data_IF_954025949276
#
_entry.id   IF_954025949276
#
_cell.length_a   1.000
_cell.length_b   1.000
_cell.length_c   1.000
_cell.angle_alpha   90.00
_cell.angle_beta   90.00
_cell.angle_gamma   90.00
#
_symmetry.space_group_name_H-M   'P 1'
#
loop_
_entity.id
_entity.type
_entity.pdbx_description
1 polymer ?
#
# COMPACT_ATOMS: atom_id res chain seq x y z
N UNK A 1 4.28 12.73 -22.95
CA UNK A 1 3.52 12.20 -21.32
C UNK A 1 5.00 12.42 -20.65
N UNK A 2 4.60 13.55 -19.80
CA UNK A 2 5.67 13.97 -19.26
C UNK A 2 4.78 13.65 -17.32
N UNK A 3 5.64 13.26 -16.24
CA UNK A 3 4.92 12.50 -15.82
C UNK A 3 5.97 13.23 -14.26
N UNK A 4 4.67 13.24 -13.19
CA UNK A 4 5.09 14.12 -12.01
C UNK A 4 4.58 13.39 -11.18
N UNK A 5 5.55 12.98 -10.16
CA UNK A 5 5.09 12.19 -8.83
C UNK A 5 5.12 13.35 -7.75
N UNK A 6 4.64 13.51 -6.79
CA UNK A 6 4.22 13.87 -5.34
C UNK A 6 3.41 13.47 -4.39
N UNK A 7 4.28 13.74 -3.19
CA UNK A 7 3.15 13.41 -1.95
C UNK A 7 2.18 14.66 -2.20
N UNK A 8 0.93 14.06 -1.79
CA UNK A 8 -0.52 15.21 -1.93
C UNK A 8 -0.24 16.02 -0.73
N UNK A 9 -0.71 17.12 -0.80
CA UNK A 9 -0.67 18.24 -0.07
C UNK A 9 -1.96 18.87 0.04
N UNK A 10 -2.92 18.61 0.90
CA UNK A 10 -4.74 18.94 1.25
C UNK A 10 -4.55 20.27 1.16
N UNK A 11 -3.44 21.14 1.31
CA UNK A 11 -3.77 22.75 1.54
C UNK A 11 -3.04 23.28 0.26
N UNK A 12 -2.91 22.56 -0.72
CA UNK A 12 -2.26 23.39 -1.88
C UNK A 12 -2.33 22.65 -2.76
N UNK A 13 -2.94 21.12 -3.26
CA UNK A 13 -3.15 20.70 -3.95
C UNK A 13 -4.19 20.09 -4.40
N UNK A 14 -4.29 20.75 -6.05
CA UNK A 14 -6.11 20.33 -6.74
C UNK A 14 -5.67 18.76 -7.20
N UNK A 15 -6.50 18.01 -6.87
CA UNK A 15 -6.17 16.48 -7.78
C UNK A 15 -7.30 16.85 -8.76
N UNK A 16 -6.26 16.23 -9.78
CA UNK A 16 -6.73 16.26 -11.25
C UNK A 16 -8.01 14.83 -11.61
N UNK A 17 -8.46 14.89 -12.51
CA UNK A 17 -9.70 13.82 -12.78
C UNK A 17 -8.56 12.03 -12.71
N UNK A 18 -9.57 11.81 -12.02
CA UNK A 18 -9.09 10.08 -11.75
C UNK A 18 -10.28 9.49 -12.28
N UNK A 19 -9.90 8.01 -12.43
CA UNK A 19 -11.26 6.69 -12.86
C UNK A 19 -10.38 5.60 -12.80
N UNK A 20 -10.08 4.79 -11.74
CA UNK A 20 -9.36 3.48 -11.70
C UNK A 20 -10.43 2.36 -12.34
N UNK A 21 -12.03 2.71 -12.42
CA UNK A 21 -13.64 2.04 -12.32
C UNK A 21 -13.77 1.07 -10.69
N UNK A 22 -13.17 1.80 -9.61
CA UNK A 22 -13.51 1.20 -8.48
C UNK A 22 -13.81 2.58 -7.89
N UNK A 23 -15.48 2.66 -7.49
CA UNK A 23 -16.13 3.25 -6.78
C UNK A 23 -15.47 3.96 -5.35
N UNK A 24 -14.85 2.88 -4.75
CA UNK A 24 -14.42 3.40 -3.06
C UNK A 24 -13.12 3.63 -3.55
N UNK A 25 -12.32 3.49 -4.32
CA UNK A 25 -11.07 3.95 -4.69
C UNK A 25 -10.98 5.09 -5.31
N UNK A 26 -11.53 5.82 -5.92
CA UNK A 26 -12.19 6.73 -6.82
C UNK A 26 -13.07 8.08 -5.84
N UNK A 27 -13.86 7.49 -4.54
CA UNK A 27 -14.33 8.23 -3.51
C UNK A 27 -13.11 8.23 -2.40
N UNK A 28 -12.09 7.36 -2.36
CA UNK A 28 -11.05 8.14 -1.23
C UNK A 28 -10.21 9.45 -1.77
N UNK A 29 -9.88 9.04 -3.47
CA UNK A 29 -8.58 10.27 -3.53
C UNK A 29 -9.86 11.79 -3.98
N UNK A 30 -11.05 11.74 -4.63
CA UNK A 30 -11.28 12.46 -5.11
C UNK A 30 -12.49 13.41 -4.17
N UNK A 31 -13.24 12.65 -2.93
CA UNK A 31 -14.15 13.16 -2.20
C UNK A 31 -13.42 13.87 -1.23
N UNK A 32 -13.79 15.10 -0.86
CA UNK A 32 -13.66 16.25 0.17
C UNK A 32 -13.91 16.16 1.33
N UNK A 33 -15.43 15.36 1.27
CA UNK A 33 -16.38 15.17 2.63
C UNK A 33 -15.81 15.06 3.57
N UNK A 34 -15.78 15.18 4.84
CA UNK A 34 -15.56 14.77 6.30
C UNK A 34 -16.39 13.42 6.52
N UNK A 35 -17.97 13.47 6.06
CA UNK A 35 -18.80 12.16 6.03
C UNK A 35 -18.31 11.01 6.06
N UNK A 36 -16.86 10.72 4.87
CA UNK A 36 -16.65 9.29 4.57
C UNK A 36 -15.15 9.27 4.30
N UNK A 37 -14.27 8.82 4.61
CA UNK A 37 -12.72 8.08 4.80
C UNK A 37 -12.35 8.97 3.27
N UNK A 38 -11.27 9.57 3.21
CA UNK A 38 -10.33 10.18 1.99
C UNK A 38 -9.58 10.82 2.39
N UNK A 39 -8.89 10.75 1.15
CA UNK A 39 -7.18 11.31 0.95
C UNK A 39 -6.99 12.45 1.97
N UNK A 40 -8.04 13.34 2.00
CA UNK A 40 -7.37 14.78 1.80
C UNK A 40 -8.04 14.83 3.68
N UNK A 41 -8.73 14.08 4.47
CA UNK A 41 -8.61 14.14 5.96
C UNK A 41 -8.11 13.02 6.71
N UNK A 42 -7.44 11.76 5.35
CA UNK A 42 -6.28 11.05 6.42
C UNK A 42 -5.36 12.21 6.51
N UNK A 43 -4.67 12.95 5.54
CA UNK A 43 -3.49 13.56 5.58
C UNK A 43 -3.56 14.75 6.23
N UNK A 44 -4.79 15.14 7.00
CA UNK A 44 -4.98 16.50 8.14
C UNK A 44 -4.80 16.02 9.20
N UNK A 45 -5.29 14.55 9.41
CA UNK A 45 -5.32 13.56 10.52
C UNK A 45 -4.23 12.95 11.01
N UNK A 46 -3.25 12.81 9.96
CA UNK A 46 -1.94 12.22 10.19
C UNK A 46 -1.97 11.01 10.04
N UNK A 47 -2.80 10.31 9.77
CA UNK A 47 -3.69 8.71 9.77
C UNK A 47 -2.84 8.36 8.65
N UNK A 48 -2.64 8.78 7.10
CA UNK A 48 -1.58 8.06 6.08
C UNK A 48 -1.17 9.09 5.37
N UNK A 49 -0.26 8.93 4.43
CA UNK A 49 0.58 9.76 3.54
C UNK A 49 0.30 9.21 2.11
N UNK A 50 -0.72 10.06 1.10
CA UNK A 50 -0.94 9.92 -0.16
C UNK A 50 0.13 10.61 -1.17
N UNK A 51 0.31 9.73 -2.16
CA UNK A 51 1.52 9.98 -3.64
C UNK A 51 0.24 9.79 -4.79
N UNK A 52 0.76 10.83 -5.52
CA UNK A 52 0.01 11.16 -6.75
C UNK A 52 1.14 10.54 -7.74
N UNK A 53 0.99 10.47 -8.56
CA UNK A 53 1.36 10.13 -9.96
C UNK A 53 0.45 10.51 -11.44
N UNK A 54 1.24 11.90 -11.59
CA UNK A 54 0.24 13.04 -12.98
C UNK A 54 0.35 12.67 -13.91
N UNK A 55 0.27 12.36 -15.00
CA UNK A 55 0.29 13.07 -16.41
C UNK A 55 0.18 14.88 -16.57
N UNK A 56 1.22 15.29 -17.11
CA UNK A 56 1.07 16.99 -16.64
C UNK A 56 0.40 17.57 -17.96
N UNK A 57 0.88 16.54 -19.20
CA UNK A 57 0.65 16.97 -20.58
C UNK A 57 -0.92 16.50 -20.47
N UNK A 58 -1.14 15.15 -20.33
CA UNK A 58 -2.94 15.50 -20.41
C UNK A 58 -3.81 15.93 -19.47
N UNK A 59 -2.86 16.41 -17.94
CA UNK A 59 -3.74 17.33 -17.09
C UNK A 59 -4.33 15.93 -16.43
N UNK A 60 -4.29 14.54 -15.68
CA UNK A 60 -4.71 13.72 -15.33
C UNK A 60 -3.79 12.89 -14.00
N UNK A 61 -4.56 13.01 -13.21
CA UNK A 61 -3.97 11.84 -12.09
C UNK A 61 -3.63 10.34 -12.76
N UNK A 62 -2.71 9.65 -13.15
CA UNK A 62 -2.65 8.32 -13.69
C UNK A 62 -2.88 7.28 -12.81
N UNK A 63 -2.21 7.45 -11.47
CA UNK A 63 -2.27 6.34 -10.48
C UNK A 63 -1.95 7.07 -9.09
N UNK A 64 -2.37 6.82 -7.89
CA UNK A 64 -2.44 7.10 -6.35
C UNK A 64 -1.73 6.01 -5.70
N UNK A 65 -1.71 5.81 -4.64
CA UNK A 65 -1.26 5.19 -3.69
C UNK A 65 -0.86 5.91 -1.94
N UNK A 66 -1.84 5.01 -0.92
CA UNK A 66 -1.02 5.53 0.17
C UNK A 66 -0.99 4.68 1.27
N UNK A 67 0.08 4.98 2.12
CA UNK A 67 0.56 4.59 3.06
C UNK A 67 0.44 5.35 4.72
N UNK A 68 0.25 3.81 5.09
CA UNK A 68 0.19 3.97 6.85
C UNK A 68 0.86 3.24 7.80
N UNK A 69 1.76 3.58 8.98
CA UNK A 69 1.93 2.53 9.78
C UNK A 69 1.11 1.21 10.66
N UNK A 70 1.84 0.29 10.45
CA UNK A 70 1.19 -1.01 11.14
C UNK A 70 2.16 -2.27 11.63
N UNK A 71 1.83 -3.34 11.78
CA UNK A 71 2.34 -4.12 12.43
C UNK A 71 1.89 -5.39 12.22
N UNK A 72 2.64 -6.44 11.69
CA UNK A 72 2.01 -7.79 11.57
C UNK A 72 2.49 -8.33 13.65
N UNK A 73 1.18 -8.49 13.78
CA UNK A 73 1.20 -9.38 15.10
C UNK A 73 0.73 -10.90 15.29
N UNK A 74 1.39 -11.65 16.31
CA UNK A 74 1.22 -12.77 16.47
C UNK A 74 -0.11 -13.38 16.48
N UNK A 75 -1.17 -12.81 17.08
CA UNK A 75 -2.47 -13.17 17.28
C UNK A 75 -3.18 -13.14 15.96
N UNK A 76 -2.63 -12.47 15.26
CA UNK A 76 -3.68 -12.37 13.56
C UNK A 76 -3.20 -12.60 12.73
N UNK A 77 -1.58 -13.72 12.50
CA UNK A 77 -0.71 -14.28 11.75
C UNK A 77 -1.60 -15.78 12.23
N UNK A 78 -1.19 -16.65 10.65
CA UNK A 78 -1.15 -18.57 11.29
C UNK A 78 -0.02 -18.53 11.89
N UNK A 79 -0.20 -19.37 12.48
CA UNK A 79 0.93 -20.03 13.53
C UNK A 79 2.25 -20.86 12.22
N UNK A 80 2.01 -20.75 11.72
CA UNK A 80 2.99 -21.65 10.64
C UNK A 80 3.71 -20.19 9.85
N UNK A 81 2.75 -19.38 9.54
CA UNK A 81 3.46 -18.01 8.98
C UNK A 81 4.29 -17.66 10.24
N UNK A 82 4.03 -17.13 11.28
CA UNK A 82 4.67 -16.13 12.21
C UNK A 82 5.98 -17.24 12.56
N UNK A 83 5.83 -18.98 12.65
CA UNK A 83 6.99 -19.42 13.24
C UNK A 83 7.90 -19.19 11.77
N UNK A 84 7.46 -18.98 10.69
CA UNK A 84 8.63 -18.71 9.56
C UNK A 84 9.10 -17.46 9.46
N UNK A 85 8.09 -16.54 9.69
CA UNK A 85 8.59 -15.03 9.92
C UNK A 85 10.03 -14.90 10.70
N UNK A 86 9.05 -15.43 12.24
CA UNK A 86 10.36 -15.28 13.54
C UNK A 86 11.53 -16.24 13.65
N UNK A 87 11.58 -16.93 12.59
CA UNK A 87 13.12 -17.92 12.25
C UNK A 87 14.13 -16.90 11.87
N UNK A 88 14.13 -16.01 11.06
CA UNK A 88 14.56 -15.59 9.90
C UNK A 88 14.93 -14.02 11.41
N UNK A 89 14.41 -13.91 12.65
CA UNK A 89 14.58 -12.66 13.41
C UNK A 89 15.20 -12.92 14.69
N UNK A 90 16.83 -12.00 15.25
CA UNK A 90 17.34 -12.50 16.29
C UNK A 90 16.08 -12.41 17.59
N UNK A 91 16.38 -13.16 18.57
CA UNK A 91 16.04 -12.64 19.72
C UNK A 91 14.25 -12.83 19.69
N UNK A 92 13.47 -13.57 18.47
CA UNK A 92 11.90 -13.35 18.31
C UNK A 92 10.88 -14.09 19.55
N UNK A 93 11.49 -14.79 20.15
CA UNK A 93 10.75 -14.98 21.04
C UNK A 93 10.10 -14.21 22.11
N UNK A 94 10.60 -13.31 22.64
CA UNK A 94 9.81 -12.37 23.38
C UNK A 94 8.82 -11.22 22.20
N UNK A 95 9.12 -11.24 20.99
CA UNK A 95 8.24 -10.20 20.40
C UNK A 95 7.03 -10.38 20.12
N UNK A 96 5.62 -10.04 19.94
CA UNK A 96 4.49 -9.85 19.90
C UNK A 96 3.88 -9.65 18.75
N UNK A 97 4.98 -8.88 18.54
CA UNK A 97 4.37 -7.71 16.61
C UNK A 97 5.96 -7.63 16.12
N UNK A 98 5.71 -6.97 14.55
CA UNK A 98 6.85 -6.80 13.50
C UNK A 98 6.68 -5.11 12.87
N UNK A 99 7.23 -4.02 12.94
CA UNK A 99 6.91 -2.94 12.46
C UNK A 99 6.73 -3.56 10.65
N UNK A 100 5.16 -2.64 10.39
CA UNK A 100 5.13 -2.83 9.13
C UNK A 100 4.72 -1.48 8.44
N UNK A 101 4.94 -1.02 7.30
CA UNK A 101 4.20 -0.26 6.75
C UNK A 101 2.85 -0.84 5.83
N UNK A 102 2.08 -0.22 5.74
CA UNK A 102 0.83 -0.98 5.23
C UNK A 102 0.31 0.36 3.60
N UNK A 103 0.33 -0.75 2.56
CA UNK A 103 -0.66 0.28 1.59
C UNK A 103 -1.90 0.33 2.21
N UNK A 104 -2.51 1.07 2.18
CA UNK A 104 -4.05 1.49 2.26
C UNK A 104 -4.92 1.57 1.49
N UNK A 105 -4.05 2.22 0.47
CA UNK A 105 -5.25 2.31 -1.16
C UNK A 105 -3.88 2.31 -2.11
N UNK A 106 -4.17 1.53 -3.45
CA UNK A 106 -3.67 1.77 -4.93
C UNK A 106 -4.54 1.45 -5.43
N UNK A 107 -3.73 2.66 -6.35
CA UNK A 107 -5.26 2.65 -7.99
C UNK A 107 -4.15 3.23 -8.89
N UNK A 108 -4.46 2.80 -10.16
CA UNK A 108 -4.68 2.94 -11.27
C UNK A 108 -5.65 3.10 -12.14
N UNK A 109 -5.44 4.36 -13.26
CA UNK A 109 -6.62 4.60 -13.70
C UNK A 109 -6.64 3.87 -14.85
N UNK A 110 -7.98 4.15 -15.34
CA UNK A 110 -8.25 2.94 -16.35
C UNK A 110 -7.21 2.80 -17.55
N UNK A 111 -7.36 3.98 -18.24
CA UNK A 111 -6.02 4.66 -19.15
C UNK A 111 -5.02 4.04 -19.08
N UNK A 112 -4.82 4.15 -18.15
CA UNK A 112 -3.36 3.73 -17.85
C UNK A 112 -2.61 2.25 -17.19
N UNK A 113 -4.23 1.29 -16.94
CA UNK A 113 -4.02 0.15 -16.66
C UNK A 113 -2.90 -0.71 -17.80
N UNK A 114 -2.64 -2.09 -17.21
CA UNK A 114 -1.74 -2.56 -18.11
C UNK A 114 0.00 -2.21 -18.57
N UNK A 115 0.55 -0.66 -18.15
CA UNK A 115 1.36 0.17 -18.16
C UNK A 115 2.59 -0.44 -17.28
N UNK A 116 2.11 -1.33 -16.46
CA UNK A 116 2.99 -1.86 -15.13
C UNK A 116 3.21 -0.47 -14.09
N UNK A 117 2.36 0.36 -13.62
CA UNK A 117 2.47 1.79 -13.12
C UNK A 117 2.33 0.68 -11.68
N UNK A 118 1.30 -0.10 -11.34
CA UNK A 118 1.35 -0.60 -9.85
C UNK A 118 2.58 -1.29 -9.47
N UNK A 119 3.07 -2.00 -10.24
CA UNK A 119 4.75 -2.51 -10.08
C UNK A 119 5.53 -1.95 -9.96
N UNK A 120 5.47 -0.71 -10.85
CA UNK A 120 6.53 0.03 -10.23
C UNK A 120 6.14 1.01 -8.95
N UNK A 121 4.84 1.11 -8.82
CA UNK A 121 4.87 1.60 -7.39
C UNK A 121 5.00 0.88 -6.42
N UNK A 122 5.09 -0.52 -6.38
CA UNK A 122 5.18 -1.68 -5.34
C UNK A 122 6.60 -1.35 -5.32
N UNK A 123 7.83 -1.27 -6.31
CA UNK A 123 8.96 -1.47 -6.33
C UNK A 123 9.73 -0.43 -5.50
N UNK A 124 9.17 0.76 -6.08
CA UNK A 124 9.51 2.38 -5.61
C UNK A 124 9.16 1.84 -4.15
N UNK A 125 7.87 1.93 -2.92
CA UNK A 125 7.01 1.44 -1.79
C UNK A 125 8.76 0.43 -0.90
N UNK A 126 9.07 -0.56 -1.77
CA UNK A 126 10.05 -1.53 -1.24
C UNK A 126 11.23 -0.59 -1.27
N UNK A 127 11.63 -0.11 -2.21
CA UNK A 127 12.89 0.89 -2.36
C UNK A 127 13.01 1.47 -1.14
N UNK A 128 12.25 2.23 -1.05
CA UNK A 128 12.39 3.34 0.21
C UNK A 128 12.29 2.78 1.58
N UNK A 129 11.54 1.64 1.92
CA UNK A 129 11.46 0.67 3.34
C UNK A 129 12.96 -0.07 3.08
N UNK A 130 13.45 -0.04 2.37
CA UNK A 130 15.15 -1.09 2.40
C UNK A 130 15.89 -0.13 2.47
N UNK A 131 16.13 0.82 1.90
CA UNK A 131 17.82 1.87 1.63
C UNK A 131 17.57 2.88 2.38
N UNK A 132 16.05 3.76 3.17
CA UNK A 132 16.02 5.08 3.46
C UNK A 132 15.22 5.24 4.30
N UNK A 133 14.88 4.33 5.11
CA UNK A 133 13.77 4.53 6.21
C UNK A 133 14.44 4.93 7.58
N UNK A 134 13.35 5.46 7.92
CA UNK A 134 13.75 6.54 9.01
C UNK A 134 13.20 5.98 10.08
N UNK A 135 12.41 5.04 10.24
CA UNK A 135 11.76 4.17 11.55
C UNK A 135 12.14 2.80 10.77
N UNK A 136 12.40 1.86 11.78
CA UNK A 136 12.34 0.38 11.32
C UNK A 136 11.37 0.00 11.09
N UNK A 137 10.93 -0.58 9.50
CA UNK A 137 10.23 -1.48 9.28
C UNK A 137 10.82 -2.27 8.59
N UNK A 138 10.09 -3.56 8.93
CA UNK A 138 10.43 -5.14 8.49
C UNK A 138 9.61 -5.98 7.40
N UNK A 139 8.45 -5.48 7.11
CA UNK A 139 7.18 -5.62 6.48
C UNK A 139 6.44 -4.63 5.74
N UNK A 140 6.33 -5.05 4.32
CA UNK A 140 4.99 -4.07 4.10
C UNK A 140 3.52 -4.90 4.02
N UNK A 141 2.56 -4.12 4.41
CA UNK A 141 0.84 -5.40 4.49
C UNK A 141 0.19 -4.70 3.85
N UNK A 142 -1.27 -5.49 3.11
CA UNK A 142 -1.71 -5.05 2.41
C UNK A 142 -3.16 -5.64 2.67
N UNK A 143 -4.00 -5.42 2.59
CA UNK A 143 -5.33 -5.92 2.56
C UNK A 143 -5.98 -5.92 0.93
N UNK A 144 -5.73 -6.73 0.41
CA UNK A 144 -5.94 -6.81 -1.34
C UNK A 144 -6.90 -7.21 -1.54
N UNK A 145 -7.89 -6.68 -2.08
CA UNK A 145 -9.18 -7.03 -2.83
C UNK A 145 -8.75 -8.26 -3.61
N UNK A 146 -9.93 -9.40 -3.25
CA UNK A 146 -9.84 -10.43 -4.00
C UNK A 146 -9.52 -10.60 -5.39
N UNK A 147 -9.70 -9.76 -6.13
CA UNK A 147 -8.97 -9.28 -7.79
C UNK A 147 -8.23 -9.09 -7.94
N UNK A 148 -7.24 -8.54 -7.08
CA UNK A 148 -5.97 -7.94 -7.25
C UNK A 148 -4.93 -9.01 -6.18
N UNK A 149 -5.03 -9.66 -5.68
CA UNK A 149 -4.36 -11.20 -4.98
C UNK A 149 -3.39 -11.34 -6.27
N UNK A 150 -3.74 -11.90 -7.37
CA UNK A 150 -2.26 -12.41 -8.36
C UNK A 150 -2.05 -11.18 -8.57
N UNK A 151 -2.01 -10.10 -8.37
CA UNK A 151 -1.11 -8.81 -9.02
C UNK A 151 -0.05 -8.81 -7.84
N UNK A 152 -0.67 -8.69 -6.27
CA UNK A 152 0.99 -8.44 -5.22
C UNK A 152 1.02 -9.80 -5.54
N UNK A 153 1.22 -10.87 -5.84
CA UNK A 153 1.55 -12.41 -5.42
C UNK A 153 2.84 -12.55 -6.67
N UNK A 154 2.29 -12.07 -7.79
CA UNK A 154 3.28 -11.24 -9.00
C UNK A 154 4.34 -10.28 -8.70
N UNK A 155 3.95 -9.71 -7.75
CA UNK A 155 5.19 -8.48 -7.04
C UNK A 155 5.53 -9.44 -5.65
N UNK A 156 5.58 -10.69 -5.71
CA UNK A 156 5.86 -11.34 -4.27
C UNK A 156 5.47 -11.00 -3.23
N UNK A 157 4.58 -10.88 -2.91
CA UNK A 157 3.73 -10.77 -2.00
C UNK A 157 3.01 -12.23 -1.72
N UNK A 158 2.93 -12.44 -0.32
CA UNK A 158 2.17 -13.37 0.41
C UNK A 158 1.35 -13.50 0.92
N UNK A 159 0.54 -14.17 1.30
CA UNK A 159 -0.16 -14.21 2.53
C UNK A 159 -0.23 -14.38 3.88
N UNK A 160 -0.34 -13.73 4.26
CA UNK A 160 -0.91 -13.59 5.95
C UNK A 160 -1.34 -14.57 6.99
N UNK A 161 -2.34 -15.00 6.06
CA UNK A 161 -3.50 -15.84 6.65
C UNK A 161 -3.84 -16.69 5.92
N UNK A 162 -3.90 -18.03 6.25
CA UNK A 162 -4.19 -19.70 4.99
C UNK A 162 -6.01 -19.61 4.79
N UNK A 163 -6.73 -19.29 5.73
CA UNK A 163 -8.17 -19.34 5.77
C UNK A 163 -8.65 -17.80 5.93
N UNK A 164 -9.11 -17.36 4.87
CA UNK A 164 -9.81 -16.09 4.69
C UNK A 164 -10.99 -15.53 3.46
N UNK A 165 -11.38 -17.16 3.45
CA UNK A 165 -12.50 -17.74 2.55
C UNK A 165 -14.35 -16.43 2.96
N UNK A 166 -14.13 -15.93 3.46
CA UNK A 166 -15.47 -15.38 4.20
C UNK A 166 -15.11 -13.79 3.71
N UNK A 167 -13.94 -13.55 3.76
CA UNK A 167 -13.77 -11.77 3.45
C UNK A 167 -13.81 -11.33 2.36
N UNK A 168 -13.79 -10.02 1.51
CA UNK A 168 -13.72 -9.19 0.13
C UNK A 168 -12.38 -8.97 0.30
N UNK A 169 -11.42 -9.06 1.10
CA UNK A 169 -10.26 -8.70 1.08
C UNK A 169 -9.02 -9.88 1.61
N UNK A 170 -7.53 -9.94 1.44
CA UNK A 170 -7.02 -10.60 1.82
C UNK A 170 -5.91 -10.36 2.27
N UNK A 171 -5.27 -10.56 3.51
CA UNK A 171 -4.16 -10.16 4.30
C UNK A 171 -2.77 -10.58 3.61
N UNK A 172 -1.75 -9.66 3.14
CA UNK A 172 -0.51 -9.88 2.48
C UNK A 172 0.46 -9.45 2.58
N UNK A 173 1.60 -9.48 2.49
CA UNK A 173 2.71 -9.18 3.44
C UNK A 173 3.95 -9.17 2.18
N UNK A 174 4.70 -8.95 2.48
CA UNK A 174 6.14 -8.59 1.62
C UNK A 174 7.20 -8.39 2.37
N UNK A 175 8.35 -9.29 2.87
CA UNK A 175 9.66 -9.09 3.66
C UNK A 175 10.31 -8.29 3.36
N UNK A 176 11.08 -7.33 3.42
CA UNK A 176 12.11 -6.15 3.22
C UNK A 176 13.21 -6.31 2.42
N UNK A 177 13.14 -7.38 3.50
CA UNK A 177 14.59 -7.83 3.78
C UNK A 177 15.31 -8.76 2.31
N UNK A 178 14.15 -9.41 2.11
CA UNK A 178 14.25 -10.13 0.40
C UNK A 178 14.78 -9.16 -0.77
N UNK A 179 14.16 -7.88 -0.60
CA UNK A 179 14.94 -6.83 -1.72
C UNK A 179 15.95 -5.86 -1.35
N UNK A 180 17.02 -6.00 -0.36
CA UNK A 180 18.68 -5.71 -0.41
C UNK A 180 19.40 -7.27 -0.32
N UNK A 181 18.99 -7.81 -0.75
CA UNK A 181 19.28 -9.37 -1.13
C UNK A 181 19.60 -9.96 -2.83
#
# INVERSE_FOLDING_TARGET
MEIKFKRFNPQTDIIKPFDCGDSDLNGFLLESNDDVPNATQHARQLLAVTYLIEDIEAGKTIAYFSLLHDRIERDFADKTIWNRLSRQIPNAKRRRSYPAIKIGRLAVSEEYKGHGFGSKILGLVKQWYSSDNRAGCRYITVDALRSAVDFYQQNHFERLISSDDEEDTVLMYYDLKRFSE
#
